data_IF_386667284512
#
_entry.id   IF_386667284512
#
_cell.length_a   1.000
_cell.length_b   1.000
_cell.length_c   1.000
_cell.angle_alpha   90.00
_cell.angle_beta   90.00
_cell.angle_gamma   90.00
#
_symmetry.space_group_name_H-M   'P 1'
#
loop_
_entity.id
_entity.type
_entity.pdbx_description
1 polymer ?
#
# COMPACT_ATOMS: atom_id res chain seq x y z
N UNK A 1 -6.76 -29.71 11.65
CA UNK A 1 -6.78 -29.40 12.14
C UNK A 1 -7.91 -28.80 13.08
N UNK A 2 -7.98 -29.24 14.05
CA UNK A 2 -8.76 -28.69 15.64
C UNK A 2 -8.44 -27.38 15.72
N UNK A 3 -8.65 -26.25 15.37
CA UNK A 3 -8.34 -24.73 16.21
C UNK A 3 -8.29 -25.00 17.53
N UNK A 4 -7.17 -24.99 18.42
CA UNK A 4 -7.41 -24.95 19.49
C UNK A 4 -7.62 -23.73 20.13
N UNK A 5 -9.17 -24.25 21.06
CA UNK A 5 -9.08 -22.24 21.31
C UNK A 5 -8.70 -21.58 22.67
N UNK A 6 -8.27 -21.05 22.27
CA UNK A 6 -7.02 -20.18 22.81
C UNK A 6 -8.12 -19.59 23.97
N UNK A 7 -7.40 -19.54 25.26
CA UNK A 7 -8.09 -19.01 26.54
C UNK A 7 -8.26 -17.54 26.53
N UNK A 8 -9.67 -16.74 26.88
CA UNK A 8 -9.91 -15.63 26.80
C UNK A 8 -9.27 -14.70 27.54
N UNK A 9 -8.25 -15.14 28.32
CA UNK A 9 -7.45 -14.71 28.99
C UNK A 9 -5.79 -14.76 28.09
N UNK A 10 -5.83 -15.94 27.49
CA UNK A 10 -4.59 -15.40 26.46
C UNK A 10 -4.92 -14.42 25.41
N UNK A 11 -5.97 -14.19 24.67
CA UNK A 11 -6.76 -14.12 23.49
C UNK A 11 -6.49 -12.07 24.26
N UNK A 12 -6.96 -11.84 25.03
CA UNK A 12 -6.67 -10.31 25.75
C UNK A 12 -5.17 -10.12 25.26
N UNK A 13 -4.26 -10.79 26.10
CA UNK A 13 -2.39 -10.75 26.52
C UNK A 13 -1.97 -10.53 25.11
N UNK A 14 -2.79 -11.67 24.11
CA UNK A 14 -1.66 -11.54 22.43
C UNK A 14 -2.59 -10.17 21.89
N UNK A 15 -3.86 -9.92 21.97
CA UNK A 15 -4.24 -8.58 21.72
C UNK A 15 -3.45 -7.47 22.08
N UNK A 16 -3.20 -7.09 23.85
CA UNK A 16 -2.06 -6.13 24.19
C UNK A 16 -1.16 -5.84 23.17
N UNK A 17 -0.57 -7.38 23.25
CA UNK A 17 0.72 -7.31 22.75
C UNK A 17 0.63 -7.20 21.67
N UNK A 18 -0.08 -7.13 20.42
CA UNK A 18 0.05 -6.59 18.91
C UNK A 18 -0.52 -5.19 18.97
N UNK A 19 -1.38 -4.47 19.96
CA UNK A 19 -1.76 -3.22 20.05
C UNK A 19 -0.45 -2.17 20.11
N UNK A 20 0.57 -2.69 21.40
CA UNK A 20 1.81 -2.29 21.66
C UNK A 20 2.66 -2.52 20.95
N UNK A 21 2.73 -3.17 20.16
CA UNK A 21 3.94 -3.47 19.19
C UNK A 21 3.51 -2.69 18.41
N UNK A 22 2.14 -1.94 17.48
CA UNK A 22 1.52 -1.07 16.83
C UNK A 22 2.01 0.13 16.86
N UNK A 23 2.11 0.90 18.56
CA UNK A 23 2.59 1.91 18.42
C UNK A 23 4.00 1.87 18.81
N UNK A 24 4.68 1.34 19.09
CA UNK A 24 5.99 1.07 19.29
C UNK A 24 6.80 1.18 17.38
N UNK A 25 5.93 0.72 16.89
CA UNK A 25 6.57 0.29 15.22
C UNK A 25 6.41 2.12 14.65
N UNK A 26 4.61 2.77 14.95
CA UNK A 26 4.53 4.13 14.32
C UNK A 26 5.92 4.70 15.46
N UNK A 27 6.00 5.08 16.44
CA UNK A 27 6.97 6.09 16.89
C UNK A 27 8.08 5.93 16.32
N UNK A 28 8.80 4.38 16.22
CA UNK A 28 10.09 4.38 15.21
C UNK A 28 9.84 4.63 14.07
N UNK A 29 8.53 4.61 13.62
CA UNK A 29 8.41 5.29 11.88
C UNK A 29 8.70 6.86 11.93
N UNK A 30 8.00 7.36 13.07
CA UNK A 30 7.85 8.33 13.15
C UNK A 30 9.26 9.15 13.20
N UNK A 31 10.54 8.66 13.97
CA UNK A 31 11.46 9.38 14.26
C UNK A 31 12.74 8.64 13.10
N UNK A 32 12.40 8.25 11.67
CA UNK A 32 12.82 7.84 11.00
C UNK A 32 13.85 9.09 10.29
N UNK A 33 15.20 8.69 9.61
CA UNK A 33 16.14 10.03 9.65
C UNK A 33 16.91 8.99 8.12
N UNK A 34 16.29 9.81 6.83
CA UNK A 34 17.01 8.78 6.16
C UNK A 34 18.18 9.77 5.54
N UNK A 35 19.05 9.45 5.73
CA UNK A 35 20.83 9.15 5.54
C UNK A 35 21.00 10.38 4.13
N UNK A 36 21.39 11.49 3.66
CA UNK A 36 21.47 12.23 2.14
C UNK A 36 21.65 11.58 1.07
N UNK A 37 22.81 10.43 1.61
CA UNK A 37 22.92 9.47 0.26
C UNK A 37 22.40 9.06 0.09
N UNK A 38 21.53 8.55 1.02
CA UNK A 38 20.21 7.33 0.41
C UNK A 38 19.38 8.20 -0.19
N UNK A 39 18.97 9.49 0.29
CA UNK A 39 18.08 10.13 0.03
C UNK A 39 18.14 10.63 -1.93
N UNK A 40 19.06 11.07 -1.81
CA UNK A 40 19.82 11.99 -2.80
C UNK A 40 19.90 10.58 -4.19
N UNK A 41 20.25 9.09 -3.93
CA UNK A 41 20.08 8.10 -4.63
C UNK A 41 18.51 7.48 -5.43
N UNK A 42 17.75 7.41 -4.16
CA UNK A 42 16.40 7.11 -4.08
C UNK A 42 15.76 8.28 -5.22
N UNK A 43 16.16 9.29 -4.73
CA UNK A 43 15.30 10.20 -5.59
C UNK A 43 15.57 10.33 -6.86
N UNK A 44 17.15 10.09 -7.42
CA UNK A 44 17.52 9.55 -8.67
C UNK A 44 16.86 8.56 -9.51
N UNK A 45 16.83 7.31 -8.44
CA UNK A 45 16.32 6.44 -8.97
C UNK A 45 15.04 6.46 -9.57
N UNK A 46 14.26 7.52 -8.48
CA UNK A 46 12.36 7.60 -8.41
C UNK A 46 11.95 8.18 -10.03
N UNK A 47 13.05 8.98 -10.83
CA UNK A 47 13.44 9.56 -12.18
C UNK A 47 12.60 8.97 -13.04
N UNK A 48 13.27 7.61 -12.81
CA UNK A 48 13.08 6.10 -13.99
C UNK A 48 11.59 5.41 -13.96
N UNK A 49 11.02 5.31 -12.83
CA UNK A 49 9.99 4.58 -12.46
C UNK A 49 8.44 5.48 -12.71
N UNK A 50 7.68 4.46 -12.77
CA UNK A 50 5.98 5.37 -12.35
C UNK A 50 5.51 6.43 -13.17
N UNK A 51 6.41 6.67 -14.91
CA UNK A 51 6.45 7.67 -15.69
C UNK A 51 4.33 7.92 -15.94
N UNK A 52 3.87 6.66 -16.15
CA UNK A 52 2.17 6.62 -16.04
C UNK A 52 1.58 7.74 -15.09
N UNK A 53 2.25 7.39 -13.91
CA UNK A 53 1.50 8.47 -12.60
C UNK A 53 1.68 9.83 -13.37
N UNK A 54 2.39 10.45 -13.45
CA UNK A 54 2.15 11.90 -14.22
C UNK A 54 1.18 12.50 -15.05
N UNK A 55 0.70 11.57 -15.78
CA UNK A 55 -0.76 11.46 -16.27
C UNK A 55 -1.93 11.90 -15.43
N UNK A 56 -2.11 13.54 -15.48
CA UNK A 56 -3.76 13.66 -14.71
C UNK A 56 -5.01 13.16 -15.82
N UNK A 57 -4.95 12.06 -16.34
CA UNK A 57 -6.06 11.44 -16.92
C UNK A 57 -5.89 9.43 -16.72
N UNK A 58 -6.29 9.05 -15.63
CA UNK A 58 -6.44 7.50 -15.67
C UNK A 58 -7.38 7.25 -16.18
N UNK A 59 -7.61 7.26 -17.53
CA UNK A 59 -9.27 6.69 -18.56
C UNK A 59 -9.61 5.55 -17.37
N UNK A 60 -9.10 4.68 -16.79
CA UNK A 60 -10.15 3.36 -16.35
C UNK A 60 -9.23 3.46 -14.81
N UNK A 61 -9.31 4.26 -13.48
CA UNK A 61 -9.34 3.74 -12.53
C UNK A 61 -10.46 2.92 -12.08
N UNK A 62 -9.91 1.66 -11.58
CA UNK A 62 -11.33 1.00 -11.43
C UNK A 62 -11.90 1.22 -9.80
N UNK A 63 -12.56 1.62 -9.26
CA UNK A 63 -13.08 2.21 -8.23
C UNK A 63 -13.94 1.27 -7.82
N UNK A 64 -13.79 0.84 -6.67
CA UNK A 64 -14.62 -0.13 -6.25
C UNK A 64 -14.50 -0.60 -4.32
N UNK A 65 -15.65 -1.17 -4.11
CA UNK A 65 -15.56 -1.79 -2.16
C UNK A 65 -14.48 -2.79 -2.46
N UNK A 66 -13.79 -2.60 -1.11
CA UNK A 66 -12.68 -4.13 -0.68
C UNK A 66 -13.92 -5.21 -0.13
N UNK A 67 -13.30 -6.38 -0.39
CA UNK A 67 -14.15 -7.22 0.65
C UNK A 67 -14.27 -7.28 2.18
N UNK A 68 -13.30 -6.49 2.75
CA UNK A 68 -12.93 -5.97 4.36
C UNK A 68 -14.36 -5.33 4.89
N UNK A 69 -14.27 -5.22 6.37
CA UNK A 69 -15.23 -4.48 7.12
C UNK A 69 -14.70 -3.17 6.51
N UNK A 70 -16.00 -2.37 6.98
CA UNK A 70 -15.32 -0.99 6.91
C UNK A 70 -15.83 0.17 8.38
N UNK A 71 -15.58 0.87 8.67
CA UNK A 71 -15.65 1.58 10.31
C UNK A 71 -16.62 1.81 10.42
N UNK A 72 -17.62 2.01 9.47
CA UNK A 72 -18.98 2.44 9.77
C UNK A 72 -20.21 1.08 10.11
N UNK A 73 -19.39 -0.08 9.81
CA UNK A 73 -19.91 -1.49 10.47
C UNK A 73 -20.78 -2.01 8.88
N UNK A 74 -21.22 -1.54 7.64
CA UNK A 74 -21.65 -1.49 6.65
C UNK A 74 -21.70 -3.19 6.48
N UNK A 75 -22.19 -4.01 5.98
CA UNK A 75 -22.09 -5.43 5.16
C UNK A 75 -21.74 -5.09 3.44
N UNK A 76 -21.39 -6.13 2.89
CA UNK A 76 -20.60 -5.67 1.73
C UNK A 76 -21.92 -5.39 0.62
N UNK A 77 -22.87 -5.68 1.10
CA UNK A 77 -24.24 -5.92 0.26
C UNK A 77 -24.62 -4.42 0.63
N UNK A 78 -24.64 -3.73 1.25
CA UNK A 78 -24.79 -2.34 1.89
C UNK A 78 -24.06 -1.21 1.42
N UNK A 79 -22.55 -1.22 0.93
CA UNK A 79 -21.84 -0.85 1.17
C UNK A 79 -21.96 0.42 -0.47
N UNK A 80 -22.61 -0.39 -1.60
CA UNK A 80 -23.09 0.45 -2.54
C UNK A 80 -24.35 1.45 -2.52
N UNK A 81 -25.12 1.30 -1.31
CA UNK A 81 -26.27 1.99 -1.78
C UNK A 81 -25.82 3.23 -0.40
N UNK A 82 -25.54 2.81 0.59
CA UNK A 82 -24.80 3.48 1.43
C UNK A 82 -23.49 4.60 0.92
N UNK A 83 -23.00 4.86 -0.24
CA UNK A 83 -22.01 5.21 -0.47
C UNK A 83 -22.77 6.22 -0.82
N UNK A 84 -24.31 6.45 -2.21
CA UNK A 84 -24.62 7.73 -2.10
C UNK A 84 -24.94 8.31 -1.25
N UNK A 85 -25.59 7.47 -0.30
CA UNK A 85 -25.93 8.53 1.13
C UNK A 85 -24.56 8.88 1.85
N UNK A 86 -23.51 8.79 1.31
CA UNK A 86 -22.25 9.17 2.42
C UNK A 86 -21.83 10.27 1.25
N UNK A 87 -21.54 10.17 0.15
CA UNK A 87 -21.68 11.24 -1.27
C UNK A 87 -22.39 12.40 -0.79
N UNK A 88 -24.03 12.18 -0.83
CA UNK A 88 -24.44 13.43 -0.62
C UNK A 88 -24.83 14.07 0.43
N UNK A 89 -24.41 13.65 1.61
CA UNK A 89 -24.56 14.01 3.12
C UNK A 89 -22.65 14.62 3.43
N UNK A 90 -21.85 14.05 2.47
CA UNK A 90 -20.27 14.36 2.72
C UNK A 90 -19.76 15.50 2.24
N UNK A 91 -19.82 16.34 2.87
CA UNK A 91 -19.29 17.73 2.57
C UNK A 91 -17.85 18.21 3.03
N UNK A 92 -16.76 16.60 3.03
CA UNK A 92 -14.97 16.68 2.94
C UNK A 92 -14.77 15.97 2.03
N UNK A 93 -15.57 15.55 0.98
CA UNK A 93 -15.30 15.05 -0.31
C UNK A 93 -13.56 15.65 -0.44
N UNK A 94 -12.60 15.28 -0.73
CA UNK A 94 -11.02 15.69 -1.44
C UNK A 94 -11.93 16.92 -3.11
N UNK A 95 -11.07 17.61 -3.36
CA UNK A 95 -11.48 18.10 -4.17
C UNK A 95 -11.37 17.26 -5.77
N UNK A 96 -10.25 16.42 -5.52
CA UNK A 96 -10.14 15.61 -6.91
C UNK A 96 -10.80 14.52 -7.13
N UNK A 97 -12.07 14.08 -5.79
CA UNK A 97 -12.44 13.26 -6.17
C UNK A 97 -14.28 13.99 -6.26
N UNK A 98 -13.91 15.05 -6.32
CA UNK A 98 -15.47 15.79 -7.12
C UNK A 98 -14.94 15.91 -8.44
N UNK A 99 -13.77 16.08 -8.86
CA UNK A 99 -13.63 15.74 -10.61
C UNK A 99 -13.94 14.23 -10.96
N UNK A 100 -13.90 13.26 -9.79
CA UNK A 100 -13.62 12.20 -10.34
C UNK A 100 -14.78 11.57 -11.29
N UNK A 101 -13.77 10.89 -12.49
CA UNK A 101 -14.12 9.81 -13.13
C UNK A 101 -15.09 9.17 -12.65
N UNK A 102 -14.46 8.59 -11.81
CA UNK A 102 -14.83 7.51 -10.50
C UNK A 102 -16.06 7.39 -10.52
N UNK A 103 -17.22 8.34 -10.20
CA UNK A 103 -18.48 8.70 -10.08
C UNK A 103 -19.51 8.41 -11.33
N UNK A 104 -18.80 8.74 -12.38
CA UNK A 104 -19.35 8.59 -13.57
C UNK A 104 -19.04 7.03 -13.84
N UNK A 105 -17.91 6.86 -13.77
CA UNK A 105 -17.73 5.25 -14.50
C UNK A 105 -17.94 3.96 -14.23
N UNK A 106 -17.50 3.91 -12.57
CA UNK A 106 -17.73 2.91 -11.83
C UNK A 106 -19.65 2.89 -10.92
N UNK A 107 -19.44 4.01 -10.71
CA UNK A 107 -20.51 4.44 -9.26
C UNK A 107 -21.79 4.01 -10.42
N UNK A 108 -22.13 4.82 -11.23
CA UNK A 108 -23.21 5.13 -12.27
C UNK A 108 -24.24 3.92 -12.26
N UNK A 109 -23.55 2.56 -12.57
CA UNK A 109 -24.01 1.45 -13.36
C UNK A 109 -24.65 0.76 -11.92
N UNK A 110 -23.77 0.87 -10.93
CA UNK A 110 -24.19 -0.25 -9.42
C UNK A 110 -24.81 0.80 -8.65
N UNK A 111 -24.71 1.95 -8.29
CA UNK A 111 -26.06 2.53 -7.94
C UNK A 111 -27.95 2.77 -8.38
N UNK A 112 -28.19 1.59 -8.70
CA UNK A 112 -29.22 1.09 -8.89
C UNK A 112 -29.97 1.00 -10.94
N UNK A 113 -28.70 1.08 -11.66
CA UNK A 113 -29.23 0.75 -13.10
C UNK A 113 -29.87 2.06 -13.41
N UNK A 114 -30.20 3.09 -13.15
CA UNK A 114 -31.01 4.00 -13.57
C UNK A 114 -30.21 5.76 -13.33
N UNK A 115 -29.70 5.33 -12.44
CA UNK A 115 -28.81 6.82 -12.54
C UNK A 115 -27.79 7.30 -13.23
N UNK A 116 -27.86 8.01 -14.16
CA UNK A 116 -26.28 8.51 -14.73
C UNK A 116 -26.04 9.43 -14.30
N UNK A 117 -24.84 9.67 -13.49
CA UNK A 117 -23.95 10.33 -12.60
C UNK A 117 -22.83 10.46 -13.73
N UNK A 118 -23.17 11.97 -14.01
CA UNK A 118 -22.31 12.59 -15.08
C UNK A 118 -21.58 14.13 -14.58
N UNK A 119 -20.48 14.43 -14.99
CA UNK A 119 -19.58 15.82 -14.88
C UNK A 119 -20.37 16.82 -16.20
N UNK A 120 -20.96 17.59 -15.23
CA UNK A 120 -21.34 19.04 -16.15
C UNK A 120 -20.35 19.53 -16.42
N UNK A 121 -20.35 20.14 -17.15
CA UNK A 121 -19.60 21.51 -18.34
C UNK A 121 -19.12 22.25 -16.74
N UNK A 122 -20.02 22.81 -16.03
CA UNK A 122 -19.65 23.70 -14.61
C UNK A 122 -19.36 23.10 -14.06
N UNK A 123 -18.52 22.04 -14.51
CA UNK A 123 -18.04 21.01 -12.80
C UNK A 123 -18.70 20.65 -11.68
N UNK A 124 -20.10 20.62 -12.12
CA UNK A 124 -20.78 20.12 -10.87
C UNK A 124 -21.21 18.49 -11.31
N UNK A 125 -21.11 17.82 -10.53
CA UNK A 125 -21.83 15.99 -10.35
C UNK A 125 -23.25 16.06 -10.33
N UNK A 126 -23.50 15.60 -11.21
CA UNK A 126 -25.32 15.37 -11.37
C UNK A 126 -25.81 14.36 -12.08
N UNK A 127 -26.83 13.50 -11.37
CA UNK A 127 -27.37 12.56 -11.43
C UNK A 127 -28.60 12.79 -11.87
N UNK A 128 -29.47 11.50 -12.37
CA UNK A 128 -30.92 11.49 -13.04
C UNK A 128 -31.65 10.72 -11.82
N UNK A 129 -32.36 11.69 -11.24
CA UNK A 129 -33.39 10.57 -10.52
C UNK A 129 -33.95 9.78 -11.33
N UNK A 130 -34.20 8.84 -10.86
CA UNK A 130 -35.23 7.56 -11.20
C UNK A 130 -36.84 8.05 -11.46
N UNK A 131 -37.30 7.98 -12.84
CA UNK A 131 -38.69 8.12 -13.21
C UNK A 131 -38.86 9.81 -13.30
N UNK A 132 -38.01 10.72 -13.14
CA UNK A 132 -38.17 12.23 -13.15
C UNK A 132 -37.06 12.97 -14.45
N UNK A 133 -37.15 13.51 -15.44
CA UNK A 133 -36.39 14.01 -16.36
C UNK A 133 -35.21 15.36 -16.05
N UNK A 134 -35.94 15.46 -14.64
CA UNK A 134 -34.68 16.14 -13.71
C UNK A 134 -33.40 15.90 -13.48
N UNK A 135 -32.05 16.28 -13.80
CA UNK A 135 -31.16 16.29 -12.95
C UNK A 135 -30.78 16.97 -11.58
N UNK A 136 -30.12 15.77 -10.69
CA UNK A 136 -29.99 16.18 -9.51
C UNK A 136 -28.32 16.63 -9.59
N UNK A 137 -27.95 17.77 -8.84
CA UNK A 137 -26.95 18.54 -9.05
C UNK A 137 -26.33 17.97 -7.57
N UNK A 138 -25.64 16.86 -7.37
CA UNK A 138 -24.75 16.73 -6.36
C UNK A 138 -24.11 17.50 -5.95
N UNK A 139 -23.19 18.27 -6.26
CA UNK A 139 -22.07 19.34 -5.80
C UNK A 139 -21.85 20.00 -7.11
N UNK A 140 -21.50 21.11 -6.27
CA UNK A 140 -21.08 21.78 -7.08
C UNK A 140 -19.15 22.88 -6.85
N UNK A 141 -18.71 22.76 -7.85
CA UNK A 141 -17.64 23.40 -7.56
C UNK A 141 -16.83 24.29 -6.34
N UNK A 142 -17.29 25.40 -6.03
CA UNK A 142 -17.92 26.35 -4.89
C UNK A 142 -18.06 25.89 -3.49
N UNK A 143 -18.34 24.37 -3.49
CA UNK A 143 -18.64 23.46 -2.45
C UNK A 143 -17.34 23.01 -2.15
N UNK A 144 -16.46 23.14 -2.91
CA UNK A 144 -15.09 21.97 -2.81
C UNK A 144 -13.84 22.70 -2.15
N UNK A 145 -13.75 24.33 -2.34
CA UNK A 145 -12.96 25.03 -2.32
C UNK A 145 -12.76 25.58 -0.84
N UNK A 146 -13.64 25.37 0.05
CA UNK A 146 -14.21 26.00 1.66
C UNK A 146 -13.52 24.70 2.33
N UNK A 147 -13.44 23.67 2.06
CA UNK A 147 -13.27 22.50 2.65
C UNK A 147 -12.36 22.30 3.85
N UNK A 148 -12.43 22.31 5.10
CA UNK A 148 -11.04 21.62 5.80
C UNK A 148 -10.88 19.82 5.90
N UNK A 149 -9.66 19.54 5.84
CA UNK A 149 -8.78 18.48 4.95
C UNK A 149 -9.62 17.50 6.38
N UNK A 150 -10.35 16.73 5.89
CA UNK A 150 -10.83 15.49 6.38
C UNK A 150 -9.82 14.95 7.80
N UNK A 151 -10.16 14.97 8.64
CA UNK A 151 -9.33 13.72 9.22
C UNK A 151 -10.02 13.07 9.88
N UNK A 152 -10.04 12.00 9.35
CA UNK A 152 -10.56 10.76 9.42
C UNK A 152 -9.99 9.64 10.05
N UNK A 153 -10.64 8.64 11.02
CA UNK A 153 -10.02 7.88 12.01
C UNK A 153 -10.27 6.30 11.11
N UNK A 154 -9.23 5.36 11.63
CA UNK A 154 -9.22 4.04 11.34
C UNK A 154 -9.55 3.10 12.64
N UNK A 155 -10.62 2.13 12.63
CA UNK A 155 -10.49 1.82 13.91
C UNK A 155 -9.50 0.26 13.87
N UNK A 156 -8.58 0.70 14.83
CA UNK A 156 -7.80 -0.90 15.40
C UNK A 156 -8.21 -1.93 15.32
N UNK A 157 -8.08 -3.13 15.20
CA UNK A 157 -8.33 -4.20 15.61
C UNK A 157 -7.42 -5.33 15.85
N UNK A 158 -7.01 -6.10 16.07
CA UNK A 158 -6.24 -7.45 15.84
C UNK A 158 -7.09 -9.05 15.64
N UNK A 159 -6.27 -9.65 14.73
CA UNK A 159 -6.83 -10.98 14.45
C UNK A 159 -5.70 -11.96 14.62
N UNK A 160 -6.18 -12.90 14.90
CA UNK A 160 -5.64 -13.90 14.60
C UNK A 160 -3.98 -14.11 13.77
N UNK A 161 -3.01 -14.32 13.71
CA UNK A 161 -2.15 -15.00 12.62
C UNK A 161 -1.62 -16.69 12.57
N UNK A 162 -1.49 -16.94 14.29
CA UNK A 162 -1.44 -18.29 14.84
C UNK A 162 -1.92 -18.58 15.99
N UNK A 163 -1.48 -19.64 16.76
CA UNK A 163 -2.11 -19.93 17.97
C UNK A 163 -1.42 -18.86 18.90
N UNK A 164 0.15 -18.67 18.91
CA UNK A 164 0.91 -17.78 19.67
C UNK A 164 0.92 -16.14 19.15
N UNK A 165 0.54 -15.42 17.97
CA UNK A 165 0.50 -14.33 18.16
C UNK A 165 -1.40 -13.62 17.09
N UNK A 166 -1.00 -12.64 17.54
CA UNK A 166 -2.09 -11.70 16.64
C UNK A 166 -1.39 -10.75 15.82
N UNK A 167 -1.58 -10.24 14.76
CA UNK A 167 -1.86 -9.34 13.53
C UNK A 167 -2.99 -8.32 13.97
N UNK A 168 -2.66 -6.87 13.71
CA UNK A 168 -3.18 -5.16 13.83
C UNK A 168 -3.44 -5.47 12.72
N UNK A 169 -4.70 -4.75 12.43
CA UNK A 169 -5.35 -4.40 11.27
C UNK A 169 -6.06 -3.37 11.50
N UNK A 170 -6.00 -2.08 10.45
CA UNK A 170 -6.68 -1.01 10.13
C UNK A 170 -8.10 -0.92 9.62
N UNK A 171 -9.32 -0.98 10.12
CA UNK A 171 -10.56 -0.84 9.53
C UNK A 171 -10.50 0.40 9.00
N UNK A 172 -10.46 0.74 7.82
CA UNK A 172 -10.88 1.86 6.82
C UNK A 172 -12.27 2.69 7.52
N UNK A 173 -12.86 3.86 6.95
CA UNK A 173 -14.23 4.44 6.92
C UNK A 173 -14.40 4.25 5.18
N UNK A 174 -15.59 3.79 4.89
CA UNK A 174 -16.09 3.23 3.95
C UNK A 174 -15.53 3.86 2.16
N UNK A 175 -15.99 5.42 2.05
CA UNK A 175 -15.49 6.62 1.35
C UNK A 175 -13.97 6.36 0.93
N UNK A 176 -13.07 6.19 2.32
CA UNK A 176 -11.19 6.10 2.29
C UNK A 176 -11.34 4.76 1.69
N UNK A 177 -12.20 3.40 1.86
CA UNK A 177 -11.67 2.28 1.29
C UNK A 177 -11.83 2.45 -0.37
N UNK A 178 -12.77 2.94 -0.51
CA UNK A 178 -13.21 3.29 -1.91
C UNK A 178 -12.32 4.19 -3.02
N UNK A 179 -11.65 5.13 -2.27
CA UNK A 179 -10.88 6.01 -3.10
C UNK A 179 -9.35 5.09 -3.33
N UNK A 180 -9.31 4.29 -1.74
CA UNK A 180 -8.02 3.84 -1.98
C UNK A 180 -7.74 2.54 -3.19
N UNK A 181 -8.77 1.98 -3.02
CA UNK A 181 -8.80 0.81 -4.06
C UNK A 181 -9.08 1.25 -5.67
N UNK A 182 -9.88 2.66 -5.62
CA UNK A 182 -9.01 3.09 -7.27
C UNK A 182 -7.68 3.63 -7.57
N UNK A 183 -7.00 3.95 -6.48
CA UNK A 183 -5.65 4.60 -6.35
C UNK A 183 -4.80 3.63 -6.36
N UNK A 184 -5.11 2.23 -5.32
CA UNK A 184 -4.29 1.34 -5.82
C UNK A 184 -4.24 0.81 -6.85
N UNK A 185 -5.48 0.57 -7.66
CA UNK A 185 -5.37 -0.34 -8.99
C UNK A 185 -4.72 1.17 -10.05
N UNK A 186 -5.31 2.49 -10.12
CA UNK A 186 -3.89 2.97 -10.79
C UNK A 186 -2.43 2.97 -10.45
N UNK A 187 -1.98 2.73 -9.43
CA UNK A 187 -0.44 2.38 -8.88
C UNK A 187 -0.18 0.85 -9.57
N UNK A 188 -1.25 0.09 -9.66
CA UNK A 188 -0.77 -1.26 -9.58
C UNK A 188 -0.48 -1.59 -11.56
N UNK A 189 -1.57 -0.59 -11.91
CA UNK A 189 -1.42 -0.42 -13.83
C UNK A 189 0.01 0.19 -14.56
N UNK A 190 0.30 1.54 -12.82
CA UNK A 190 1.82 1.73 -13.45
C UNK A 190 2.69 1.16 -13.30
N UNK A 191 2.69 0.24 -12.23
CA UNK A 191 3.66 -0.63 -12.09
C UNK A 191 3.82 -1.76 -13.60
N UNK A 192 2.44 -2.14 -14.01
CA UNK A 192 2.78 -3.37 -14.82
C UNK A 192 3.67 -2.58 -16.03
N UNK A 193 3.30 -1.12 -16.32
CA UNK A 193 3.46 -0.73 -17.31
C UNK A 193 4.83 0.19 -17.21
N UNK A 194 5.74 0.47 -16.07
CA UNK A 194 6.88 0.58 -15.95
C UNK A 194 7.75 -0.54 -16.55
N UNK A 195 8.36 -0.37 -16.85
CA UNK A 195 9.85 -1.62 -17.65
C UNK A 195 10.67 -1.84 -16.71
N UNK A 196 11.04 -0.78 -15.67
CA UNK A 196 12.23 -0.88 -14.33
C UNK A 196 11.05 -1.83 -13.67
N UNK A 197 10.03 -1.15 -12.95
CA UNK A 197 9.16 -1.96 -11.99
C UNK A 197 8.96 -3.41 -12.29
N UNK A 198 7.75 -3.41 -13.44
CA UNK A 198 7.55 -4.64 -13.96
C UNK A 198 8.38 -5.94 -14.18
N UNK A 199 9.78 -5.40 -14.23
CA UNK A 199 10.84 -6.63 -13.34
C UNK A 199 11.10 -6.88 -12.28
N UNK A 200 10.84 -6.15 -10.87
CA UNK A 200 10.98 -6.00 -10.01
C UNK A 200 9.91 -6.49 -9.17
N UNK A 201 9.10 -6.72 -9.68
CA UNK A 201 7.50 -6.33 -8.74
C UNK A 201 6.43 -7.05 -9.61
N UNK A 202 5.87 -7.98 -8.98
CA UNK A 202 5.05 -9.10 -9.52
C UNK A 202 3.71 -9.11 -8.43
N UNK A 203 2.71 -7.85 -8.04
CA UNK A 203 1.54 -8.15 -7.38
C UNK A 203 0.37 -9.37 -7.15
N UNK A 204 0.83 -9.97 -8.27
CA UNK A 204 -0.31 -10.93 -8.26
C UNK A 204 0.19 -12.06 -8.86
N UNK A 205 1.75 -12.58 -8.52
CA UNK A 205 2.24 -13.67 -9.24
C UNK A 205 3.13 -13.49 -8.17
N UNK A 206 3.13 -14.46 -6.88
CA UNK A 206 3.99 -14.57 -5.85
C UNK A 206 4.96 -16.14 -6.94
N UNK A 207 4.65 -16.68 -7.86
CA UNK A 207 5.42 -17.92 -7.63
C UNK A 207 6.81 -17.52 -8.46
N UNK A 208 6.83 -16.21 -8.75
CA UNK A 208 7.95 -15.80 -9.85
C UNK A 208 8.85 -15.86 -8.08
N UNK A 209 8.74 -14.85 -6.92
CA UNK A 209 9.33 -15.28 -6.06
C UNK A 209 9.78 -16.80 -5.51
N UNK A 210 8.59 -17.33 -5.44
CA UNK A 210 8.89 -19.20 -5.50
C UNK A 210 9.62 -19.82 -6.04
N UNK A 211 9.89 -19.60 -7.40
CA UNK A 211 11.02 -20.18 -8.38
C UNK A 211 12.35 -19.58 -8.02
N UNK A 212 12.53 -18.34 -8.03
CA UNK A 212 13.82 -17.65 -6.98
C UNK A 212 14.19 -18.76 -5.81
N UNK A 213 13.21 -18.72 -4.80
CA UNK A 213 13.39 -19.48 -3.89
C UNK A 213 14.46 -20.65 -4.22
N UNK A 214 13.98 -21.24 -5.02
CA UNK A 214 13.63 -22.67 -5.46
C UNK A 214 15.44 -22.46 -5.90
N UNK A 215 15.53 -21.81 -7.00
CA UNK A 215 16.76 -21.65 -7.52
C UNK A 215 17.89 -21.23 -6.70
N UNK A 216 17.57 -20.52 -5.79
CA UNK A 216 18.70 -19.14 -4.50
C UNK A 216 18.91 -20.50 -4.10
N UNK A 217 18.14 -21.31 -3.72
CA UNK A 217 18.61 -22.69 -2.78
C UNK A 217 19.44 -23.82 -3.06
N UNK A 218 19.27 -23.90 -4.84
CA UNK A 218 20.00 -24.84 -5.07
C UNK A 218 21.58 -24.24 -6.00
N UNK A 219 21.14 -22.90 -6.36
CA UNK A 219 23.01 -22.57 -7.30
C UNK A 219 23.61 -21.32 -5.75
N UNK A 220 22.76 -20.91 -4.81
CA UNK A 220 23.40 -19.77 -4.00
C UNK A 220 23.05 -18.10 -4.81
N UNK A 221 22.64 -18.66 -5.68
CA UNK A 221 22.74 -17.13 -6.54
C UNK A 221 21.75 -15.87 -6.73
N UNK A 222 20.47 -16.14 -5.90
CA UNK A 222 19.67 -15.52 -4.69
C UNK A 222 19.52 -15.44 -3.19
N UNK A 223 19.11 -14.12 -2.66
CA UNK A 223 19.04 -14.64 -1.21
C UNK A 223 17.33 -13.70 -0.98
N UNK A 224 16.99 -14.68 -0.02
CA UNK A 224 15.84 -14.36 0.22
C UNK A 224 15.78 -13.26 1.85
N UNK A 225 15.05 -11.94 1.71
CA UNK A 225 15.01 -10.86 2.98
C UNK A 225 13.83 -10.58 3.45
N UNK A 226 13.27 -11.33 4.43
CA UNK A 226 12.26 -10.81 5.48
C UNK A 226 11.81 -10.06 6.30
N UNK A 227 11.12 -9.14 6.28
CA UNK A 227 11.17 -7.75 7.19
C UNK A 227 10.13 -7.98 8.54
N UNK A 228 10.79 -7.43 9.81
CA UNK A 228 9.55 -7.55 10.60
C UNK A 228 8.98 -6.44 10.64
N UNK A 229 7.59 -6.57 10.74
CA UNK A 229 6.56 -5.56 11.23
C UNK A 229 6.46 -4.46 9.58
N UNK A 230 6.65 -5.03 8.75
CA UNK A 230 7.04 -4.19 7.33
C UNK A 230 6.27 -3.00 6.89
N UNK A 231 4.88 -3.60 6.96
CA UNK A 231 3.92 -2.41 6.62
C UNK A 231 4.00 -1.04 8.00
N UNK A 232 4.36 -1.37 9.27
CA UNK A 232 4.23 -0.68 10.67
C UNK A 232 5.33 -0.18 10.35
N UNK A 233 6.42 -0.43 10.03
CA UNK A 233 7.36 0.43 10.15
C UNK A 233 7.98 1.18 8.30
N UNK A 234 6.71 1.29 7.87
CA UNK A 234 6.69 2.13 6.55
C UNK A 234 6.38 3.59 6.94
N UNK A 235 7.73 4.54 7.14
CA UNK A 235 7.54 5.64 7.22
C UNK A 235 6.82 6.54 6.29
N UNK A 236 6.41 7.75 6.44
CA UNK A 236 5.73 8.63 5.98
C UNK A 236 6.79 9.36 4.99
N UNK A 237 7.82 9.65 5.88
CA UNK A 237 9.04 9.91 5.06
C UNK A 237 9.96 9.39 4.10
N UNK A 238 9.97 7.80 3.97
CA UNK A 238 10.25 6.88 2.84
C UNK A 238 9.31 7.41 1.63
N UNK A 239 7.73 6.97 2.05
CA UNK A 239 6.63 7.23 0.85
C UNK A 239 6.85 8.67 0.25
N UNK A 240 6.83 9.47 1.33
CA UNK A 240 7.07 10.67 0.48
C UNK A 240 8.61 11.21 -0.44
N UNK A 241 9.55 10.66 -0.18
CA UNK A 241 10.92 10.39 -0.74
C UNK A 241 10.67 9.71 -2.07
N UNK A 242 9.92 8.63 -2.20
CA UNK A 242 9.67 7.54 -3.49
C UNK A 242 8.96 8.35 -4.10
N UNK A 243 7.73 8.88 -3.74
CA UNK A 243 6.61 9.77 -4.40
C UNK A 243 6.58 11.16 -4.53
N UNK A 244 7.84 11.61 -4.39
CA UNK A 244 8.41 12.95 -4.15
C UNK A 244 7.92 13.41 -5.66
N UNK A 245 8.66 12.68 -6.81
CA UNK A 245 8.41 13.06 -8.53
C UNK A 245 7.21 12.82 -9.20
N UNK A 246 6.08 12.71 -8.18
CA UNK A 246 4.74 12.02 -8.35
C UNK A 246 3.69 13.01 -7.29
N UNK A 247 3.49 14.32 -7.00
CA UNK A 247 3.08 15.18 -6.23
C UNK A 247 1.75 15.25 -5.84
N UNK A 248 1.34 15.04 -7.03
CA UNK A 248 -0.17 14.67 -7.28
C UNK A 248 -0.54 13.80 -6.48
N UNK A 249 -0.55 12.53 -7.26
CA UNK A 249 -0.57 11.29 -6.58
C UNK A 249 -0.49 10.95 -5.19
N UNK A 250 0.63 11.27 -4.33
CA UNK A 250 1.08 11.81 -3.85
C UNK A 250 0.30 12.18 -2.42
N UNK A 251 -0.35 13.64 -3.05
CA UNK A 251 -1.30 14.21 -2.15
C UNK A 251 -2.75 13.06 -1.99
N UNK A 252 -2.85 12.85 -3.30
CA UNK A 252 -4.26 11.48 -3.67
C UNK A 252 -4.15 10.44 -2.68
N UNK A 253 -3.03 10.17 -1.85
CA UNK A 253 -2.68 8.95 -1.49
C UNK A 253 -2.82 9.28 0.00
N UNK A 254 -2.37 10.51 0.81
CA UNK A 254 -2.61 11.17 2.14
C UNK A 254 -3.80 11.72 2.18
N UNK A 255 -4.82 12.17 1.58
CA UNK A 255 -6.25 12.43 1.06
C UNK A 255 -7.18 11.60 1.77
N UNK A 256 -6.91 10.52 1.10
CA UNK A 256 -8.07 9.53 1.02
C UNK A 256 -7.08 8.17 2.47
N UNK A 257 -6.27 8.57 2.58
CA UNK A 257 -5.65 7.41 4.11
C UNK A 257 -6.30 8.15 5.35
N UNK A 258 -6.64 7.22 6.75
CA UNK A 258 -6.22 7.56 7.72
C UNK A 258 -5.62 8.29 8.54
N UNK A 259 -5.32 9.39 9.09
CA UNK A 259 -4.09 10.25 9.85
C UNK A 259 -4.19 9.11 11.45
N UNK A 260 -5.49 9.07 11.70
CA UNK A 260 -5.78 8.51 13.16
C UNK A 260 -6.28 7.40 13.43
N UNK A 261 -5.85 7.01 14.31
CA UNK A 261 -6.09 5.22 14.39
C UNK A 261 -7.10 5.07 15.67
N UNK A 262 -7.58 4.54 16.15
CA UNK A 262 -8.47 4.67 17.27
C UNK A 262 -8.58 3.09 17.76
N UNK A 263 -8.48 2.43 18.98
CA UNK A 263 -8.29 1.27 20.05
C UNK A 263 -8.71 1.48 20.85
N UNK A 264 -9.68 1.04 21.37
CA UNK A 264 -10.79 0.56 22.28
C UNK A 264 -10.48 0.72 24.10
N UNK A 265 -8.69 0.46 23.84
CA UNK A 265 -8.63 0.46 25.28
C UNK A 265 -7.25 1.54 25.26
N UNK A 266 -6.86 2.31 24.15
CA UNK A 266 -5.81 3.57 24.30
C UNK A 266 -6.11 4.59 23.92
N UNK A 267 -5.44 6.01 24.02
CA UNK A 267 -5.36 6.83 23.21
C UNK A 267 -5.40 7.05 21.71
N UNK A 268 -6.00 7.93 21.16
CA UNK A 268 -5.59 8.27 19.61
C UNK A 268 -4.72 8.35 19.35
N UNK A 269 -4.08 7.30 18.05
CA UNK A 269 -3.42 7.71 17.27
C UNK A 269 -2.78 8.31 16.28
N UNK A 270 -2.22 9.71 16.16
CA UNK A 270 -1.65 9.85 14.93
C UNK A 270 -0.20 9.62 13.97
N UNK A 271 -0.74 9.21 13.04
CA UNK A 271 0.11 7.77 12.26
C UNK A 271 1.34 8.54 12.05
N UNK A 272 2.51 7.98 12.56
CA UNK A 272 3.52 8.34 11.87
C UNK A 272 4.24 7.53 10.80
N UNK A 273 3.58 6.21 10.15
CA UNK A 273 4.08 5.45 9.45
C UNK A 273 2.68 5.94 7.94
N UNK A 274 2.92 5.35 7.18
CA UNK A 274 2.40 5.66 6.13
C UNK A 274 0.87 5.35 6.11
N UNK A 275 0.72 4.34 6.66
CA UNK A 275 -0.87 3.34 6.89
C UNK A 275 -0.69 1.83 7.53
N UNK A 276 -1.82 1.86 8.04
CA UNK A 276 -1.78 0.21 8.92
C UNK A 276 -2.13 -0.82 7.78
N UNK A 277 -2.41 -2.01 8.42
CA UNK A 277 -2.69 -3.12 7.52
C UNK A 277 -4.36 -3.17 7.02
N UNK A 278 -5.12 -2.94 5.73
CA UNK A 278 -6.53 -2.71 5.74
C UNK A 278 -6.71 -1.61 4.87
N UNK A 279 -5.50 -0.83 4.60
CA UNK A 279 -5.47 0.42 3.74
C UNK A 279 -5.37 0.05 2.45
N UNK A 280 -5.58 0.00 1.72
CA UNK A 280 -5.88 -0.73 0.13
C UNK A 280 -4.43 -0.46 -0.42
N UNK A 281 -3.87 1.17 -0.19
CA UNK A 281 -2.59 1.08 -0.71
C UNK A 281 -1.42 0.87 -0.10
N UNK A 282 -1.59 -0.19 1.17
CA UNK A 282 -0.27 -0.35 1.89
C UNK A 282 0.51 -1.32 1.07
N UNK A 283 -0.25 -2.64 0.59
CA UNK A 283 0.85 -3.60 -0.01
C UNK A 283 0.96 -3.13 -1.41
N UNK A 284 0.65 -2.31 -2.57
CA UNK A 284 1.28 -1.90 -3.63
C UNK A 284 2.42 -0.57 -3.12
N UNK A 285 1.97 0.27 -2.58
CA UNK A 285 2.99 1.30 -1.78
C UNK A 285 4.06 0.46 -1.84
N UNK A 286 4.36 -0.29 -0.33
CA UNK A 286 5.10 -1.08 0.27
C UNK A 286 6.07 -1.61 -1.11
N UNK A 287 5.59 -2.58 -1.30
CA UNK A 287 6.26 -2.75 -3.21
C UNK A 287 6.83 -1.96 -3.32
N UNK A 288 6.31 -1.12 -4.42
CA UNK A 288 7.62 -0.32 -5.11
C UNK A 288 8.46 0.48 -4.00
N UNK A 289 8.07 0.95 -2.66
CA UNK A 289 8.94 1.68 -1.72
C UNK A 289 10.35 0.41 -1.95
N UNK A 290 9.81 -0.64 -1.01
CA UNK A 290 11.31 -1.99 -1.06
C UNK A 290 12.10 -2.39 -2.17
N UNK A 291 11.12 -2.12 -3.50
CA UNK A 291 12.03 -2.19 -4.90
C UNK A 291 12.77 -0.94 -5.24
N UNK A 292 12.50 0.02 -5.02
CA UNK A 292 13.18 1.37 -4.83
C UNK A 292 14.66 1.65 -4.25
N UNK A 293 14.18 1.27 -2.94
CA UNK A 293 15.36 1.24 -2.52
C UNK A 293 16.31 -0.02 -2.08
N UNK A 294 16.01 -1.02 -2.89
CA UNK A 294 17.21 -2.45 -3.38
C UNK A 294 17.91 -1.59 -4.44
N UNK A 295 16.97 -1.10 -5.51
CA UNK A 295 17.81 -0.85 -6.85
C UNK A 295 18.34 0.29 -6.71
N UNK A 296 18.69 1.23 -5.55
CA UNK A 296 19.53 2.49 -5.10
C UNK A 296 20.64 1.41 -4.74
N UNK A 297 20.33 0.81 -3.54
CA UNK A 297 21.69 0.40 -2.90
C UNK A 297 22.20 -0.75 -3.96
N UNK A 298 22.09 -1.48 -5.07
CA UNK A 298 22.46 -2.37 -6.13
C UNK A 298 23.35 -1.19 -6.53
N UNK A 299 22.93 -0.33 -7.35
CA UNK A 299 23.62 1.29 -7.73
C UNK A 299 24.87 1.66 -7.17
N UNK A 300 24.64 1.93 -5.83
CA UNK A 300 25.31 2.34 -4.86
C UNK A 300 26.26 1.40 -4.68
N UNK A 301 26.07 -0.02 -4.54
CA UNK A 301 27.51 -1.09 -4.43
C UNK A 301 28.21 -1.02 -5.64
N UNK A 302 27.41 -1.31 -6.49
CA UNK A 302 28.03 -0.81 -7.83
C UNK A 302 29.11 0.19 -8.27
N UNK A 303 28.85 1.62 -7.58
CA UNK A 303 29.87 2.39 -8.09
C UNK A 303 28.93 3.59 -8.96
N UNK A 304 27.46 2.76 -9.80
CA UNK A 304 27.27 3.47 -10.78
C UNK A 304 26.17 4.40 -10.43
N UNK A 305 26.07 5.46 -11.23
CA UNK A 305 24.91 6.75 -11.09
C UNK A 305 23.84 5.92 -11.58
N UNK A 306 22.60 6.37 -10.88
CA UNK A 306 21.24 6.15 -11.58
C UNK A 306 20.92 7.11 -13.05
N UNK A 307 21.27 6.13 -13.91
CA UNK A 307 20.31 6.15 -15.36
C UNK A 307 19.77 5.24 -15.88
N UNK A 308 18.30 5.49 -16.93
CA UNK A 308 17.47 4.83 -17.33
C UNK A 308 18.29 3.19 -17.42
N UNK A 309 19.64 3.21 -17.88
CA UNK A 309 19.84 2.23 -18.25
C UNK A 309 20.40 1.25 -17.20
N UNK A 310 20.82 1.95 -16.38
CA UNK A 310 21.81 1.19 -15.05
C UNK A 310 20.32 1.11 -14.08
N UNK A 311 19.67 1.75 -14.05
CA UNK A 311 18.24 1.06 -13.11
C UNK A 311 17.29 0.27 -13.78
N UNK A 312 17.44 0.13 -15.03
CA UNK A 312 16.58 -1.14 -15.59
C UNK A 312 17.29 -2.46 -15.50
N UNK A 313 18.70 -2.40 -15.44
CA UNK A 313 19.82 -3.09 -14.94
C UNK A 313 19.84 -3.51 -13.89
N UNK A 314 19.61 -2.78 -12.66
CA UNK A 314 19.70 -3.19 -11.33
C UNK A 314 18.54 -3.82 -10.75
N UNK A 315 17.73 -3.34 -11.56
CA UNK A 315 15.92 -3.93 -10.94
C UNK A 315 15.40 -5.30 -11.83
N UNK A 316 16.86 -5.95 -12.35
CA UNK A 316 16.51 -7.66 -12.72
C UNK A 316 17.09 -8.29 -11.69
N UNK A 317 18.09 -7.44 -10.49
CA UNK A 317 18.51 -8.03 -9.58
C UNK A 317 17.60 -8.22 -8.60
N UNK A 318 16.52 -8.06 -8.43
CA UNK A 318 16.17 -7.65 -7.25
C UNK A 318 14.33 -8.04 -7.71
N UNK A 319 13.35 -8.99 -6.86
CA UNK A 319 12.35 -9.24 -6.60
C UNK A 319 11.91 -8.74 -5.67
N UNK A 320 10.33 -8.26 -5.93
CA UNK A 320 9.27 -8.35 -4.39
C UNK A 320 7.98 -8.61 -4.53
N UNK A 321 7.79 -9.27 -3.55
CA UNK A 321 6.39 -9.21 -3.80
C UNK A 321 5.90 -9.08 -1.97
N UNK A 322 5.14 -7.99 -2.09
CA UNK A 322 4.91 -7.34 -0.39
C UNK A 322 6.00 -6.76 0.35
N UNK A 323 6.39 -7.63 1.23
CA UNK A 323 7.34 -8.01 2.61
C UNK A 323 8.39 -8.71 2.22
N UNK A 324 8.17 -9.85 1.12
CA UNK A 324 9.21 -10.77 0.52
C UNK A 324 9.70 -10.08 -0.29
N UNK A 325 11.18 -10.06 0.26
CA UNK A 325 12.44 -9.42 -1.07
C UNK A 325 13.02 -10.90 -1.36
N UNK A 326 13.73 -10.58 -2.78
CA UNK A 326 14.78 -11.58 -3.36
C UNK A 326 15.73 -10.69 -3.83
N UNK A 327 16.87 -11.01 -3.78
CA UNK A 327 17.92 -9.65 -4.46
C UNK A 327 19.01 -11.24 -4.83
N UNK A 328 19.91 -10.89 -5.90
CA UNK A 328 21.11 -11.46 -6.05
C UNK A 328 22.01 -11.59 -4.75
N UNK A 329 22.71 -12.83 -4.53
CA UNK A 329 23.56 -12.66 -3.47
C UNK A 329 24.57 -11.80 -3.13
N UNK A 330 25.15 -11.66 -4.66
CA UNK A 330 26.22 -10.38 -4.51
C UNK A 330 25.93 -9.11 -3.95
N UNK A 331 24.61 -8.97 -3.68
CA UNK A 331 23.92 -7.11 -3.39
C UNK A 331 23.07 -7.28 -2.12
N UNK A 332 23.14 -8.67 -1.55
CA UNK A 332 22.59 -9.30 -0.30
C UNK A 332 22.27 -8.20 0.90
N UNK A 333 23.80 -7.89 1.02
CA UNK A 333 24.54 -7.06 2.75
C UNK A 333 24.45 -6.23 2.20
N UNK A 334 24.26 -5.22 0.99
CA UNK A 334 24.57 -4.12 0.69
C UNK A 334 22.84 -3.49 1.05
N UNK A 335 21.36 -4.66 0.12
CA UNK A 335 20.65 -4.24 0.66
C UNK A 335 19.78 -4.23 1.87
N UNK A 336 20.51 -5.06 2.61
CA UNK A 336 19.90 -5.32 4.03
C UNK A 336 20.20 -3.70 4.38
N UNK A 337 21.68 -3.21 4.99
CA UNK A 337 21.79 -2.30 5.14
C UNK A 337 21.13 -1.02 4.94
N UNK A 338 20.91 -0.68 3.37
CA UNK A 338 20.26 -0.02 2.76
C UNK A 338 18.73 0.30 3.55
N UNK A 339 17.95 -1.08 3.90
CA UNK A 339 16.24 -1.75 4.20
C UNK A 339 16.73 -1.20 6.06
N UNK A 340 17.52 -1.32 6.39
CA UNK A 340 17.87 -0.36 8.07
C UNK A 340 18.21 1.12 8.12
N UNK A 341 18.84 1.45 6.85
CA UNK A 341 18.80 3.00 7.15
C UNK A 341 17.86 3.38 6.91
N UNK A 342 16.85 3.65 5.79
CA UNK A 342 15.56 3.78 5.89
C UNK A 342 14.84 3.04 6.93
N UNK A 343 14.88 2.58 8.25
CA UNK A 343 13.73 2.56 9.49
C UNK A 343 13.27 1.32 8.99
N UNK A 344 13.55 0.22 8.06
CA UNK A 344 13.15 -1.05 8.07
C UNK A 344 14.05 -1.82 9.05
N UNK A 345 13.52 -2.71 9.58
CA UNK A 345 13.96 -4.34 10.39
C UNK A 345 13.59 -5.57 9.64
N UNK A 346 14.94 -5.83 9.26
CA UNK A 346 15.31 -6.83 8.24
C UNK A 346 15.21 -8.26 9.57
N UNK A 347 14.47 -9.32 9.15
CA UNK A 347 14.67 -10.44 10.17
C UNK A 347 15.24 -11.68 10.08
N UNK A 348 16.47 -11.25 10.77
CA UNK A 348 17.95 -12.13 10.89
C UNK A 348 17.39 -13.46 11.17
N UNK A 349 16.49 -14.23 11.43
CA UNK A 349 16.03 -15.46 11.68
C UNK A 349 15.33 -15.82 10.16
N UNK A 350 14.87 -15.21 9.68
CA UNK A 350 14.01 -15.38 8.09
C UNK A 350 14.94 -15.07 7.29
N UNK A 351 15.79 -14.38 7.08
CA UNK A 351 17.06 -13.62 5.86
C UNK A 351 18.03 -14.62 5.44
N UNK A 352 17.48 -15.27 4.39
CA UNK A 352 19.27 -16.37 3.98
C UNK A 352 19.66 -15.61 3.14
N UNK A 353 21.22 -14.84 3.61
CA UNK A 353 21.59 -14.46 2.75
C UNK A 353 22.21 -15.09 1.70
N UNK A 354 22.80 -16.38 2.37
CA UNK A 354 23.70 -17.37 1.26
C UNK A 354 23.39 -18.54 1.97
N UNK A 355 23.78 -19.64 1.27
CA UNK A 355 23.49 -21.31 1.73
C UNK A 355 22.77 -21.54 0.82
N UNK A 356 22.06 -23.38 0.84
CA UNK A 356 21.39 -23.81 0.37
C UNK A 356 19.70 -24.02 0.78
N UNK A 357 19.43 -23.24 1.39
CA UNK A 357 18.20 -23.11 2.08
C UNK A 357 17.68 -21.37 1.82
N UNK A 358 16.44 -21.45 1.31
CA UNK A 358 15.69 -20.24 1.49
C UNK A 358 14.23 -20.45 1.16
N UNK A 359 13.56 -19.00 1.55
CA UNK A 359 12.02 -19.11 2.30
C UNK A 359 11.65 -17.66 1.65
N UNK A 360 10.55 -17.77 0.64
CA UNK A 360 9.75 -16.40 -0.11
C UNK A 360 8.66 -17.04 -0.29
N UNK A 361 7.27 -16.53 -0.17
CA UNK A 361 6.16 -16.89 -0.33
C UNK A 361 6.03 -18.21 -0.20
N UNK A 362 5.93 -18.48 1.03
CA UNK A 362 5.33 -19.69 1.87
C UNK A 362 6.10 -21.05 0.92
N UNK A 363 7.46 -20.85 0.46
CA UNK A 363 7.81 -21.80 -0.11
C UNK A 363 9.35 -21.86 0.71
N UNK A 364 9.89 -22.74 1.33
CA UNK A 364 10.50 -23.46 2.17
C UNK A 364 11.62 -24.35 1.26
N UNK A 365 12.22 -23.67 0.54
CA UNK A 365 13.51 -24.62 -0.82
C UNK A 365 15.10 -24.85 0.29
N UNK A 366 15.37 -25.88 -0.25
CA UNK A 366 16.19 -26.49 0.21
C UNK A 366 16.93 -27.35 -0.72
N UNK A 367 18.29 -27.21 -1.55
CA UNK A 367 18.62 -27.81 -2.50
C UNK A 367 18.05 -27.97 -3.48
N UNK A 368 16.99 -27.08 -4.00
CA UNK A 368 16.22 -26.94 -5.04
C UNK A 368 15.09 -27.57 -4.97
N UNK A 369 14.78 -27.52 -3.85
CA UNK A 369 13.63 -28.60 -3.67
C UNK A 369 12.66 -27.91 -2.70
N UNK A 370 11.16 -28.06 -2.55
CA UNK A 370 10.50 -27.80 -1.98
C UNK A 370 10.49 -28.99 -0.98
N UNK A 371 10.16 -28.23 0.44
CA UNK A 371 10.44 -29.22 1.90
C UNK A 371 9.10 -28.68 2.38
#
# INVERSE_FOLDING_TARGET
>A
FKKTQVSPECEDLLHKKAVNEFYQCDERASQVVIPDRHDHHIDRVCRYVLHSLKQKEAKYAAYKHGPGAVKEGFRSNQKWSELERVIRNDSQLPDWAGYSEFLVADVSPRLGGQSNWCLRRDNSLAGRIPGTQENLVLFQEADFFERKPRLDSAKLISVLKNSTSRRTITIEPMLNQFLQQGLSSRLKSAIDSCQVLGNSIALTHQEYNQKLALEGSHYDNWATIDLKSASDLMSQKLVGLVFRQFPDFYQRMMDCRSPVVEEATKPSLTLGKFAGMGNALTFPVQSVCFAVVCIAAILDYQGFSPSYWNVRRASRCVRVYGDDIIVHTEHAQQVVSWLQDVGLQVNVKKSFLSGNFKESCGVEAYKGVDI
#
